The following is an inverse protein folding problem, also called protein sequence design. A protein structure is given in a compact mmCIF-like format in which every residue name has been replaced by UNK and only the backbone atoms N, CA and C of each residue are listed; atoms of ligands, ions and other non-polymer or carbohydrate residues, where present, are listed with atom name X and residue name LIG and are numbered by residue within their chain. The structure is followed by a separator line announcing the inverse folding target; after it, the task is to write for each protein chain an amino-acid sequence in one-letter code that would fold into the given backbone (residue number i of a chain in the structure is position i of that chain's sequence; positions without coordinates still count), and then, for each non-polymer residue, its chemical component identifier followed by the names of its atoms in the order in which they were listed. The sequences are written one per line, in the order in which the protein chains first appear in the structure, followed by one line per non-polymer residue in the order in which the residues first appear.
data_IF_905248904374
#
_entry.id   IF_905248904374
#
_cell.length_a   1.000
_cell.length_b   1.000
_cell.length_c   1.000
_cell.angle_alpha   90.00
_cell.angle_beta   90.00
_cell.angle_gamma   90.00
#
_symmetry.space_group_name_H-M   'P 1'
#
loop_
_entity.id
_entity.type
_entity.pdbx_description
1 polymer ?
#
# COMPACT_ATOMS: atom_id res chain seq x y z
N UNK A 1 70.83 3.43 12.85
CA UNK A 1 70.66 5.25 13.24
C UNK A 1 69.31 5.65 12.37
N UNK A 2 68.67 6.55 13.32
CA UNK A 2 67.09 6.99 13.13
C UNK A 2 66.99 7.65 11.88
N UNK A 3 65.67 7.53 11.36
CA UNK A 3 65.15 9.10 10.55
C UNK A 3 63.46 8.82 10.74
N UNK A 4 62.81 9.17 11.78
CA UNK A 4 61.29 9.36 11.77
C UNK A 4 61.00 10.67 10.80
N UNK A 5 60.09 10.27 9.65
CA UNK A 5 59.31 10.76 8.83
C UNK A 5 58.12 11.31 9.56
N UNK A 6 57.65 12.02 10.38
CA UNK A 6 56.48 12.78 10.38
C UNK A 6 55.73 12.81 9.40
N UNK A 7 54.14 11.83 9.22
CA UNK A 7 52.95 12.66 8.79
C UNK A 7 51.97 12.71 9.55
N UNK A 8 51.28 14.07 10.07
CA UNK A 8 50.39 14.28 10.86
C UNK A 8 49.67 14.76 10.01
N UNK A 9 48.23 14.16 9.78
CA UNK A 9 46.73 14.67 9.36
C UNK A 9 46.01 13.81 9.70
N UNK A 10 44.65 14.62 11.01
CA UNK A 10 43.77 13.76 11.49
C UNK A 10 42.79 14.27 10.54
N UNK A 11 42.45 12.98 9.82
CA UNK A 11 41.41 13.10 9.21
C UNK A 11 39.97 12.30 10.10
N UNK A 12 39.75 13.32 11.07
CA UNK A 12 38.44 13.34 11.75
C UNK A 12 37.04 12.97 10.44
N UNK A 13 37.22 11.82 9.86
CA UNK A 13 35.80 11.57 9.28
C UNK A 13 34.69 11.21 10.27
N UNK A 14 33.81 12.33 10.39
CA UNK A 14 32.29 12.15 10.69
C UNK A 14 31.76 10.94 11.43
N UNK A 15 31.48 10.57 12.10
CA UNK A 15 30.14 9.21 12.39
C UNK A 15 29.08 9.89 11.90
N UNK A 16 28.67 8.78 10.73
CA UNK A 16 27.41 9.35 10.10
C UNK A 16 26.30 8.60 11.01
N UNK A 17 25.95 9.54 11.90
CA UNK A 17 25.02 8.56 13.08
C UNK A 17 24.12 8.21 11.90
N UNK A 18 23.82 6.96 11.81
CA UNK A 18 22.75 6.29 11.66
C UNK A 18 21.64 6.55 12.21
N UNK A 19 20.98 7.81 11.87
CA UNK A 19 19.71 7.94 12.54
C UNK A 19 18.76 7.56 11.37
N UNK A 20 19.02 6.04 11.77
CA UNK A 20 17.83 4.93 11.17
C UNK A 20 16.97 5.26 12.01
N UNK A 21 15.87 6.63 11.35
CA UNK A 21 14.46 6.59 12.41
C UNK A 21 14.03 5.12 12.46
N UNK A 22 13.75 4.68 13.51
CA UNK A 22 12.60 3.59 13.92
C UNK A 22 11.58 4.37 13.08
N UNK A 23 11.13 3.41 11.59
CA UNK A 23 10.08 3.36 11.68
C UNK A 23 9.32 2.33 12.18
N UNK A 24 8.27 3.16 13.21
CA UNK A 24 7.59 2.95 14.11
C UNK A 24 6.54 1.39 13.34
N UNK A 25 6.82 0.53 14.14
CA UNK A 25 6.05 -1.04 13.75
C UNK A 25 4.78 -0.46 13.52
N UNK A 26 4.00 -0.23 12.35
CA UNK A 26 2.48 0.18 12.22
C UNK A 26 1.91 -1.32 12.95
N UNK A 27 1.29 -1.13 13.75
CA UNK A 27 0.56 -2.26 14.92
C UNK A 27 -0.95 -2.27 13.56
N UNK A 28 -0.78 -4.02 13.16
CA UNK A 28 -1.83 -3.96 12.04
C UNK A 28 -2.92 -3.40 12.06
N UNK A 29 -3.43 -2.79 13.31
CA UNK A 29 -4.83 -1.91 13.28
C UNK A 29 -4.66 -0.46 13.27
N UNK A 30 -3.61 -0.19 13.11
CA UNK A 30 -3.20 1.35 12.48
C UNK A 30 -2.79 1.44 11.40
N UNK A 31 -2.88 0.60 10.74
CA UNK A 31 -2.17 1.14 9.47
C UNK A 31 -3.40 1.13 8.04
N UNK A 32 -4.66 0.29 8.45
CA UNK A 32 -5.69 0.02 8.31
C UNK A 32 -6.97 0.94 7.90
N UNK A 33 -7.26 1.35 9.13
CA UNK A 33 -8.60 2.59 9.35
C UNK A 33 -9.27 1.87 9.22
N UNK A 34 -9.68 1.29 9.70
CA UNK A 34 -11.01 0.37 9.55
C UNK A 34 -11.95 1.36 9.89
N UNK A 35 -13.11 1.65 9.50
CA UNK A 35 -14.35 2.49 9.70
C UNK A 35 -14.70 1.95 11.24
N UNK A 36 -14.80 3.13 11.86
CA UNK A 36 -15.27 2.34 13.54
C UNK A 36 -16.90 2.08 13.21
N UNK A 37 -17.52 2.63 12.69
CA UNK A 37 -19.41 2.41 12.78
C UNK A 37 -19.63 0.65 11.75
N UNK A 38 -18.71 0.41 10.90
CA UNK A 38 -19.08 -0.35 10.40
C UNK A 38 -18.16 -1.86 10.20
N UNK A 39 -16.58 -0.97 10.83
CA UNK A 39 -15.94 -2.25 10.95
C UNK A 39 -15.45 -2.63 9.63
N UNK A 40 -15.37 -1.77 8.26
CA UNK A 40 -15.29 -1.89 6.66
C UNK A 40 -13.40 -1.77 6.57
N UNK A 41 -12.94 -2.83 5.92
CA UNK A 41 -11.40 -2.31 5.57
C UNK A 41 -11.78 -2.33 4.33
N UNK A 42 -10.81 -1.38 3.28
CA UNK A 42 -10.76 -1.12 1.91
C UNK A 42 -9.62 -1.91 1.59
N UNK A 43 -9.96 -2.71 0.71
CA UNK A 43 -9.01 -4.07 -0.43
C UNK A 43 -8.50 -3.59 -1.51
N UNK A 44 -7.35 -3.65 -1.82
CA UNK A 44 -7.00 -3.73 -3.07
C UNK A 44 -6.32 -5.06 -3.75
N UNK A 45 -7.13 -5.78 -4.59
CA UNK A 45 -6.98 -6.89 -5.73
C UNK A 45 -6.44 -6.96 -6.52
N UNK A 46 -5.03 -6.91 -6.66
CA UNK A 46 -4.09 -7.22 -8.09
C UNK A 46 -4.63 -8.61 -8.05
N UNK A 47 -4.89 -8.65 -9.82
CA UNK A 47 -5.35 -10.21 -10.68
C UNK A 47 -4.12 -10.29 -11.68
N UNK A 48 -3.55 -11.59 -10.87
CA UNK A 48 -2.65 -11.94 -12.29
C UNK A 48 -3.48 -13.07 -13.11
N UNK A 49 -3.99 -12.74 -14.19
CA UNK A 49 -4.46 -13.59 -14.64
C UNK A 49 -3.62 -15.26 -15.02
N UNK A 50 -4.22 -16.51 -14.73
CA UNK A 50 -5.97 -16.82 -15.31
C UNK A 50 -6.48 -16.27 -13.88
N UNK A 51 -6.03 -16.83 -12.86
CA UNK A 51 -7.08 -16.86 -11.27
C UNK A 51 -6.24 -16.27 -10.20
N UNK A 52 -4.76 -15.64 -10.27
CA UNK A 52 -4.33 -15.44 -8.89
C UNK A 52 -4.52 -13.98 -8.44
N UNK A 53 -5.46 -14.24 -7.49
CA UNK A 53 -5.95 -12.84 -6.65
C UNK A 53 -5.22 -12.77 -5.05
N UNK A 54 -4.46 -12.04 -4.65
CA UNK A 54 -4.31 -11.45 -3.75
C UNK A 54 -5.28 -10.17 -3.17
N UNK A 55 -5.56 -10.24 -2.07
CA UNK A 55 -6.60 -9.06 -1.50
C UNK A 55 -5.34 -8.41 -0.28
N UNK A 56 -5.12 -7.47 -0.68
CA UNK A 56 -4.28 -6.58 0.23
C UNK A 56 -5.09 -5.25 0.57
N UNK A 57 -5.28 -5.14 2.35
CA UNK A 57 -5.63 -4.16 3.08
C UNK A 57 -4.82 -2.96 2.37
N UNK A 58 -5.76 -1.73 2.71
CA UNK A 58 -5.43 -0.80 1.74
C UNK A 58 -5.51 0.53 2.86
N UNK A 59 -5.21 1.45 3.18
CA UNK A 59 -5.43 2.87 3.82
C UNK A 59 -6.95 3.35 3.06
N UNK A 60 -7.65 4.00 3.72
CA UNK A 60 -9.09 4.44 3.44
C UNK A 60 -8.99 6.04 2.50
N UNK A 61 -7.81 6.11 2.33
CA UNK A 61 -7.59 7.50 0.95
C UNK A 61 -6.98 6.52 -0.01
N UNK A 62 -7.60 5.40 -0.60
CA UNK A 62 -6.64 4.93 -1.50
C UNK A 62 -7.74 5.01 -2.80
N UNK A 63 -7.52 5.49 -3.92
CA UNK A 63 -8.18 5.33 -4.79
C UNK A 63 -8.08 4.32 -5.68
N UNK A 64 -8.96 4.40 -6.91
CA UNK A 64 -8.49 3.55 -8.16
C UNK A 64 -6.98 3.24 -8.34
N UNK A 65 -6.42 4.45 -9.14
CA UNK A 65 -5.32 5.35 -9.14
C UNK A 65 -3.80 4.18 -8.23
N UNK A 66 -4.03 4.62 -7.14
CA UNK A 66 -3.23 3.63 -6.41
C UNK A 66 -2.86 2.38 -6.28
N UNK A 67 -4.37 1.85 -6.16
CA UNK A 67 -4.50 0.26 -6.20
C UNK A 67 -4.20 -0.18 -7.45
N UNK A 68 -4.09 0.28 -8.70
CA UNK A 68 -3.66 0.08 -10.16
C UNK A 68 -2.08 0.64 -9.96
N UNK A 69 -1.37 1.34 -9.37
CA UNK A 69 0.00 2.00 -9.41
C UNK A 69 0.57 0.02 -8.50
N UNK A 70 0.03 0.26 -7.23
CA UNK A 70 0.33 -0.87 -6.41
C UNK A 70 0.05 -2.37 -7.26
N UNK A 71 -0.85 -2.43 -7.77
CA UNK A 71 -0.79 -3.85 -8.98
C UNK A 71 0.01 -4.39 -9.58
N UNK A 72 0.31 -2.90 -10.66
CA UNK A 72 1.27 -2.38 -11.42
C UNK A 72 2.71 -3.05 -11.30
N UNK A 73 3.22 -2.57 -9.91
CA UNK A 73 4.64 -2.88 -9.33
C UNK A 73 4.18 -4.44 -9.06
N UNK A 74 3.63 -5.12 -8.80
CA UNK A 74 3.12 -6.88 -8.47
C UNK A 74 3.13 -7.40 -9.89
N UNK A 75 3.30 -6.96 -10.99
CA UNK A 75 2.75 -7.42 -11.74
C UNK A 75 1.96 -8.28 -12.83
N UNK A 76 0.37 -7.60 -12.00
CA UNK A 76 -0.80 -8.04 -12.47
C UNK A 76 -1.05 -7.52 -13.73
N UNK A 77 -1.75 -7.83 -14.25
CA UNK A 77 -2.83 -6.82 -15.35
C UNK A 77 -4.08 -6.42 -15.12
N UNK A 78 -4.78 -6.92 -14.42
CA UNK A 78 -5.94 -6.29 -13.84
C UNK A 78 -5.86 -6.49 -12.33
N UNK A 79 -6.62 -5.22 -11.99
CA UNK A 79 -6.84 -4.83 -10.34
C UNK A 79 -8.54 -4.66 -10.11
N UNK A 80 -8.93 -4.71 -8.66
CA UNK A 80 -10.21 -4.34 -8.73
C UNK A 80 -10.05 -3.80 -7.12
N UNK A 81 -10.19 -3.00 -6.51
CA UNK A 81 -10.47 -1.89 -5.29
C UNK A 81 -12.29 -2.37 -4.64
N UNK A 82 -11.94 -2.96 -3.38
CA UNK A 82 -12.99 -3.10 -2.81
C UNK A 82 -13.43 -2.99 -1.34
N UNK A 83 -14.34 -3.25 -0.46
CA UNK A 83 -14.40 -3.08 0.98
C UNK A 83 -14.63 -4.49 1.56
N UNK A 84 -14.15 -4.67 2.72
CA UNK A 84 -14.80 -6.21 2.98
C UNK A 84 -15.35 -5.46 4.80
N UNK A 85 -16.49 -6.22 5.34
CA UNK A 85 -17.25 -5.38 6.35
C UNK A 85 -17.04 -6.37 7.05
N UNK A 86 -16.75 -6.33 9.17
CA UNK A 86 -16.70 -6.68 9.82
C UNK A 86 -17.69 -7.43 10.22
N UNK A 87 -18.60 -5.90 10.67
CA UNK A 87 -19.61 -5.77 11.33
C UNK A 87 -20.87 -5.85 10.99
N UNK A 88 -21.17 -6.48 10.03
CA UNK A 88 -22.88 -6.38 9.46
C UNK A 88 -23.51 -8.12 10.17
N UNK A 89 -24.85 -7.48 10.16
CA UNK A 89 -25.74 -8.55 10.50
C UNK A 89 -25.59 -9.51 9.73
N UNK A 90 -26.44 -10.77 9.91
CA UNK A 90 -25.62 -11.88 8.97
C UNK A 90 -26.16 -11.94 7.89
N UNK A 91 -27.35 -10.96 7.24
CA UNK A 91 -27.97 -10.97 6.02
C UNK A 91 -27.35 -9.40 5.36
N UNK A 92 -26.41 -8.94 5.69
CA UNK A 92 -26.05 -7.78 5.35
C UNK A 92 -24.84 -8.44 4.29
N UNK A 93 -24.48 -7.69 3.30
CA UNK A 93 -23.64 -7.36 2.36
C UNK A 93 -22.05 -7.61 2.95
N UNK A 94 -21.58 -8.73 3.09
CA UNK A 94 -19.86 -8.75 3.83
C UNK A 94 -18.84 -8.52 2.93
N UNK A 95 -18.91 -7.80 1.61
CA UNK A 95 -18.27 -7.42 0.56
C UNK A 95 -18.68 -6.61 -0.41
N UNK A 96 -18.53 -5.23 -0.78
CA UNK A 96 -18.42 -4.72 -1.88
C UNK A 96 -17.02 -4.28 -2.84
N UNK A 97 -17.18 -5.04 -3.80
CA UNK A 97 -16.42 -4.78 -4.97
C UNK A 97 -16.20 -3.59 -6.46
N UNK A 98 -15.53 -2.78 -6.92
CA UNK A 98 -15.55 -2.18 -7.44
C UNK A 98 -15.15 -3.27 -8.92
N UNK A 99 -15.33 -2.51 -10.07
CA UNK A 99 -15.08 -3.16 -11.32
C UNK A 99 -13.56 -3.85 -11.72
N UNK A 100 -13.52 -4.65 -12.39
CA UNK A 100 -12.50 -5.39 -12.75
C UNK A 100 -12.13 -4.81 -13.68
N UNK A 101 -10.48 -3.79 -12.96
CA UNK A 101 -10.23 -2.74 -14.72
C UNK A 101 -8.84 -3.13 -14.77
N UNK A 102 -8.23 -3.40 -16.26
CA UNK A 102 -7.20 -3.50 -16.94
C UNK A 102 -6.39 -3.04 -16.49
N UNK A 103 -4.97 -2.80 -16.60
CA UNK A 103 -3.64 -2.06 -16.06
C UNK A 103 -3.42 -1.63 -17.24
N UNK A 104 -3.76 -0.30 -17.74
CA UNK A 104 -3.49 0.69 -19.12
C UNK A 104 -2.92 2.07 -18.68
N UNK A 105 -1.90 2.14 -19.13
CA UNK A 105 -1.15 3.92 -18.91
C UNK A 105 -2.48 4.81 -19.60
N UNK A 106 -2.96 4.25 -20.25
CA UNK A 106 -4.30 5.61 -20.90
C UNK A 106 -5.45 5.02 -19.93
N UNK A 107 -5.66 4.08 -19.06
CA UNK A 107 -6.96 4.21 -18.21
C UNK A 107 -6.92 5.28 -17.20
N UNK A 108 -5.69 5.94 -16.58
CA UNK A 108 -6.10 7.09 -15.95
C UNK A 108 -6.31 8.27 -16.79
N UNK A 109 -6.25 8.02 -18.08
CA UNK A 109 -6.74 8.82 -19.29
C UNK A 109 -8.75 9.14 -19.12
N UNK A 110 -8.86 7.79 -18.35
CA UNK A 110 -10.44 7.33 -18.77
C UNK A 110 -11.37 7.87 -16.90
N UNK A 111 -12.64 8.34 -17.67
CA UNK A 111 -13.15 8.52 -16.82
C UNK A 111 -12.86 6.72 -14.99
N UNK A 112 -12.61 7.31 -14.01
CA UNK A 112 -12.64 6.34 -13.05
C UNK A 112 -13.84 5.28 -13.05
N UNK A 113 -13.82 4.24 -12.77
CA UNK A 113 -15.61 3.61 -11.88
C UNK A 113 -15.24 3.90 -10.61
N UNK A 114 -16.61 4.35 -10.34
CA UNK A 114 -17.20 4.50 -9.05
C UNK A 114 -16.49 3.61 -7.96
N UNK A 115 -15.78 4.19 -7.06
CA UNK A 115 -15.00 3.75 -6.00
C UNK A 115 -16.12 3.31 -5.39
N UNK A 116 -16.44 1.83 -4.87
CA UNK A 116 -17.25 1.24 -3.53
C UNK A 116 -17.23 2.10 -2.54
N UNK A 117 -18.19 2.09 -1.94
CA UNK A 117 -18.70 3.49 -0.64
C UNK A 117 -18.29 2.54 0.44
N UNK A 118 -17.72 2.58 1.48
CA UNK A 118 -16.81 1.79 2.64
C UNK A 118 -17.37 1.49 3.86
N UNK A 119 -18.56 3.06 3.58
CA UNK A 119 -18.76 3.87 4.70
C UNK A 119 -19.13 5.42 4.63
N UNK A 120 -17.31 5.35 3.93
CA UNK A 120 -17.42 6.95 3.54
C UNK A 120 -16.65 7.23 2.16
#
# INVERSE_FOLDING_TARGET
MMRYGRFRACAALLPLALAMGRAAAQAPGDALNADEATGAVKVCSPVAMPRWRSMTPVPKTWTYTDCMAFSGEMGATHFQLGCLFTNVTPYAQKYAWGALVQIETSALAKAQPPVPNCGW
#
